data_IF_835531276271
#
_entry.id   IF_835531276271
#
_cell.length_a   1.000
_cell.length_b   1.000
_cell.length_c   1.000
_cell.angle_alpha   90.00
_cell.angle_beta   90.00
_cell.angle_gamma   90.00
#
_symmetry.space_group_name_H-M   'P 1'
#
loop_
_entity.id
_entity.type
_entity.pdbx_description
1 polymer ?
#
# COMPACT_ATOMS: atom_id res chain seq x y z
N UNK A 1 -6.43 34.86 8.25
CA UNK A 1 -7.70 34.23 9.21
C UNK A 1 -7.01 34.17 10.69
N UNK A 2 -6.88 34.75 11.60
CA UNK A 2 -6.21 34.69 12.77
C UNK A 2 -7.63 34.01 13.96
N UNK A 3 -7.25 32.92 14.11
CA UNK A 3 -8.06 32.02 14.93
C UNK A 3 -8.30 32.49 16.25
N UNK A 4 -9.18 32.69 17.62
CA UNK A 4 -9.00 33.32 18.66
C UNK A 4 -8.70 32.28 19.69
N UNK A 5 -8.03 32.78 20.38
CA UNK A 5 -7.42 32.18 21.65
C UNK A 5 -7.77 30.46 22.10
N UNK A 6 -9.29 31.00 22.73
CA UNK A 6 -10.24 30.03 22.94
C UNK A 6 -10.01 28.80 21.95
N UNK A 7 -10.74 29.19 20.95
CA UNK A 7 -10.49 28.36 19.39
C UNK A 7 -9.13 27.58 19.18
N UNK A 8 -7.82 28.29 19.01
CA UNK A 8 -6.60 27.59 19.09
C UNK A 8 -6.40 26.20 20.48
N UNK A 9 -6.42 26.67 21.62
CA UNK A 9 -6.55 25.97 22.44
C UNK A 9 -7.16 24.59 22.41
N UNK A 10 -8.54 24.49 22.12
CA UNK A 10 -9.72 23.30 21.41
C UNK A 10 -8.79 23.01 20.66
N UNK A 11 -8.57 23.04 19.45
CA UNK A 11 -7.97 22.68 18.45
C UNK A 11 -6.47 21.97 19.34
N UNK A 12 -5.43 22.91 19.43
CA UNK A 12 -4.77 21.92 20.29
C UNK A 12 -4.93 21.02 21.13
N UNK A 13 -6.35 20.82 21.71
CA UNK A 13 -6.23 19.93 22.63
C UNK A 13 -7.54 18.87 21.45
N UNK A 14 -7.88 19.18 20.96
CA UNK A 14 -8.71 17.97 19.83
C UNK A 14 -7.71 17.37 18.83
N UNK A 15 -6.57 17.69 18.71
CA UNK A 15 -5.37 17.70 17.67
C UNK A 15 -4.64 16.49 19.00
N UNK A 16 -4.31 17.03 20.20
CA UNK A 16 -3.91 16.09 21.15
C UNK A 16 -4.04 14.98 21.20
N UNK A 17 -5.52 14.74 21.60
CA UNK A 17 -6.31 13.53 22.11
C UNK A 17 -6.42 12.57 20.75
N UNK A 18 -6.53 13.37 20.02
CA UNK A 18 -6.73 12.65 17.81
C UNK A 18 -5.24 11.82 18.09
N UNK A 19 -3.72 12.11 18.32
CA UNK A 19 -3.23 11.70 18.57
C UNK A 19 -2.51 10.73 19.36
N UNK A 20 -2.75 11.09 20.75
CA UNK A 20 -3.22 9.89 21.63
C UNK A 20 -3.66 8.93 21.39
N UNK A 21 -5.21 8.77 20.98
CA UNK A 21 -5.91 7.65 21.01
C UNK A 21 -5.41 6.75 19.18
N UNK A 22 -4.62 7.53 18.76
CA UNK A 22 -3.60 6.84 17.27
C UNK A 22 -2.44 6.20 17.64
N UNK A 23 -1.90 6.94 18.76
CA UNK A 23 -0.23 6.30 19.18
C UNK A 23 -0.72 5.55 20.30
N UNK A 24 -1.84 5.39 21.08
CA UNK A 24 -1.67 5.10 22.40
C UNK A 24 -1.85 3.20 21.84
N UNK A 25 -2.59 2.40 21.02
CA UNK A 25 -2.69 1.16 20.60
C UNK A 25 -1.48 1.10 19.89
N UNK A 26 -0.45 2.17 19.19
CA UNK A 26 1.18 1.15 18.84
C UNK A 26 2.13 1.64 19.80
N UNK A 27 2.11 1.87 20.56
CA UNK A 27 2.79 2.30 22.40
C UNK A 27 2.60 1.34 23.03
N UNK A 28 0.80 0.32 23.61
CA UNK A 28 0.76 -0.72 23.80
C UNK A 28 1.42 -1.76 23.14
N UNK A 29 1.65 -1.98 21.63
CA UNK A 29 2.43 -2.84 21.37
C UNK A 29 3.62 -2.85 20.88
N UNK A 30 4.03 -1.90 21.42
CA UNK A 30 5.69 -1.87 21.77
C UNK A 30 5.86 -2.11 23.44
N UNK A 31 5.12 -1.82 24.26
CA UNK A 31 5.41 -1.86 25.45
C UNK A 31 5.43 -4.00 25.50
N UNK A 32 4.25 -4.63 24.80
CA UNK A 32 4.18 -5.47 24.76
C UNK A 32 5.34 -6.37 24.03
N UNK A 33 5.99 -6.11 23.96
CA UNK A 33 6.89 -6.62 22.12
C UNK A 33 8.18 -6.71 23.49
N UNK A 34 7.98 -6.01 24.58
CA UNK A 34 9.51 -6.51 25.92
C UNK A 34 8.49 -7.06 27.19
N UNK A 35 7.69 -7.65 27.01
CA UNK A 35 6.75 -8.38 27.71
C UNK A 35 7.19 -9.55 28.82
N UNK A 36 7.22 -9.92 29.54
CA UNK A 36 7.55 -11.42 30.48
C UNK A 36 6.43 -12.32 30.02
N UNK A 37 5.42 -11.88 30.45
CA UNK A 37 4.60 -12.97 30.22
C UNK A 37 4.31 -13.72 28.52
N UNK A 38 3.62 -14.95 28.76
CA UNK A 38 3.53 -15.63 27.71
C UNK A 38 2.06 -14.94 26.45
N UNK A 39 0.49 -14.15 27.88
CA UNK A 39 -0.51 -13.74 27.48
C UNK A 39 -0.68 -12.75 27.01
N UNK A 40 -1.30 -11.64 26.76
CA UNK A 40 -1.54 -10.78 26.55
C UNK A 40 -2.60 -10.00 28.18
N UNK A 41 -1.13 -9.94 29.21
CA UNK A 41 -1.64 -9.95 30.51
C UNK A 41 -1.32 -8.05 30.69
N UNK A 42 -1.99 -7.52 30.90
CA UNK A 42 -1.58 -6.01 31.10
C UNK A 42 -2.19 -5.61 32.68
N UNK A 43 -1.30 -4.72 33.37
CA UNK A 43 0.24 -4.37 32.74
C UNK A 43 1.09 -5.62 32.91
N UNK A 44 2.39 -5.32 31.72
CA UNK A 44 3.31 -6.52 31.87
C UNK A 44 3.67 -6.33 33.58
N UNK A 45 3.99 -7.82 33.67
CA UNK A 45 4.40 -8.09 34.71
C UNK A 45 6.03 -8.18 35.28
N UNK A 46 7.00 -7.72 33.80
CA UNK A 46 7.96 -7.34 33.61
C UNK A 46 8.71 -7.30 32.48
N UNK A 47 9.80 -7.02 32.33
CA UNK A 47 10.30 -6.36 30.98
C UNK A 47 11.56 -7.70 30.42
N UNK A 48 11.51 -7.77 29.35
CA UNK A 48 12.23 -8.87 28.95
C UNK A 48 12.97 -8.96 27.16
N UNK A 49 13.94 -9.11 26.69
CA UNK A 49 14.43 -9.09 25.08
C UNK A 49 14.07 -10.47 25.01
N UNK A 50 13.96 -11.28 25.04
CA UNK A 50 13.96 -12.71 24.94
C UNK A 50 13.10 -12.95 23.43
N UNK A 51 11.97 -12.46 23.39
CA UNK A 51 11.00 -12.23 22.51
C UNK A 51 11.96 -11.64 20.99
N UNK A 52 12.26 -10.91 21.31
CA UNK A 52 12.99 -10.22 20.28
C UNK A 52 14.26 -11.19 19.53
N UNK A 53 15.00 -12.21 20.52
CA UNK A 53 15.73 -12.75 19.89
C UNK A 53 15.11 -14.43 19.06
N UNK A 54 14.06 -14.21 19.60
CA UNK A 54 12.77 -15.18 19.05
C UNK A 54 12.30 -14.81 17.91
N UNK A 55 12.10 -14.24 17.36
CA UNK A 55 11.38 -13.37 16.14
C UNK A 55 12.53 -13.43 15.36
N UNK A 56 13.61 -12.87 16.06
CA UNK A 56 14.74 -12.98 14.98
C UNK A 56 15.24 -14.29 14.07
N UNK A 57 14.67 -15.49 14.92
CA UNK A 57 14.55 -16.66 14.58
C UNK A 57 13.61 -17.34 14.04
N UNK A 58 12.44 -16.53 14.11
CA UNK A 58 11.08 -16.99 13.19
C UNK A 58 11.38 -17.38 11.95
N UNK A 59 11.61 -18.45 11.41
CA UNK A 59 11.72 -19.20 10.54
C UNK A 59 10.45 -18.80 9.76
N UNK A 60 9.10 -18.55 10.31
CA UNK A 60 7.70 -18.58 9.57
C UNK A 60 7.74 -17.14 9.58
N UNK A 61 8.17 -15.76 10.53
CA UNK A 61 8.07 -14.31 10.23
C UNK A 61 8.85 -14.37 9.42
N UNK A 62 9.72 -14.45 8.87
CA UNK A 62 11.04 -14.02 8.16
C UNK A 62 10.33 -14.58 7.05
N UNK A 63 9.94 -15.91 6.55
CA UNK A 63 9.32 -16.00 5.11
C UNK A 63 7.92 -15.38 4.91
N UNK A 64 6.85 -15.20 5.63
CA UNK A 64 6.07 -14.33 5.76
C UNK A 64 6.68 -12.59 5.13
N UNK A 65 7.70 -12.38 5.84
CA UNK A 65 7.91 -10.88 5.20
C UNK A 65 8.25 -11.12 4.14
N UNK A 66 8.77 -12.44 3.63
CA UNK A 66 9.45 -11.94 1.89
C UNK A 66 8.45 -12.17 1.59
N UNK A 67 7.29 -13.29 1.31
CA UNK A 67 6.17 -13.44 0.77
C UNK A 67 5.74 -11.85 0.49
N UNK A 68 5.43 -11.30 1.71
CA UNK A 68 4.59 -10.10 1.38
C UNK A 68 5.48 -9.28 0.62
N UNK A 69 6.38 -8.96 0.77
CA UNK A 69 7.26 -7.95 0.01
C UNK A 69 7.05 -8.57 -1.28
N UNK A 70 7.66 -9.92 -1.80
CA UNK A 70 7.26 -10.16 -3.14
C UNK A 70 6.44 -9.44 -3.35
N UNK A 71 4.63 -10.06 -3.13
CA UNK A 71 3.80 -9.87 -3.38
C UNK A 71 3.58 -8.38 -3.74
N UNK A 72 3.59 -7.84 -2.47
CA UNK A 72 3.55 -6.12 -2.64
C UNK A 72 4.21 -5.81 -3.95
N UNK A 73 5.60 -5.69 -4.41
CA UNK A 73 6.53 -5.34 -4.82
C UNK A 73 5.74 -6.09 -6.53
N UNK A 74 6.09 -7.04 -6.66
CA UNK A 74 4.92 -7.42 -8.29
C UNK A 74 3.92 -6.89 -8.44
N UNK A 75 2.63 -7.02 -7.44
CA UNK A 75 1.88 -5.91 -7.69
C UNK A 75 1.53 -4.69 -7.87
N UNK A 76 2.72 -4.40 -7.07
CA UNK A 76 2.69 -2.32 -7.47
C UNK A 76 3.44 -2.33 -8.75
N UNK A 77 4.69 -3.12 -9.05
CA UNK A 77 4.91 -3.24 -10.43
C UNK A 77 4.21 -3.16 -11.57
N UNK A 78 3.02 -4.44 -11.58
CA UNK A 78 1.97 -4.78 -12.61
C UNK A 78 1.12 -3.40 -12.51
N UNK A 79 0.98 -2.38 -11.25
CA UNK A 79 -0.33 -1.65 -11.26
C UNK A 79 0.47 -0.21 -11.70
N UNK A 80 2.27 -0.42 -11.66
CA UNK A 80 3.14 1.21 -11.84
C UNK A 80 2.72 1.29 -13.70
N UNK A 81 2.98 -0.47 -14.30
CA UNK A 81 2.79 -0.65 -15.77
C UNK A 81 1.36 -0.27 -15.94
N UNK A 82 0.80 -1.08 -15.76
CA UNK A 82 -0.99 -0.75 -16.02
C UNK A 82 -1.86 0.80 -15.88
N UNK A 83 -1.86 0.90 -14.78
CA UNK A 83 -2.68 2.20 -14.50
C UNK A 83 -1.57 3.45 -15.05
N UNK A 84 -0.79 3.17 -15.40
CA UNK A 84 -0.30 4.33 -16.14
C UNK A 84 -0.50 4.31 -17.57
N UNK A 85 -0.43 2.91 -18.30
CA UNK A 85 -0.83 2.91 -19.62
C UNK A 85 -2.40 3.04 -19.52
N UNK A 86 -2.98 2.96 -18.54
CA UNK A 86 -4.57 3.26 -18.83
C UNK A 86 -4.90 4.67 -18.38
N UNK A 87 -4.11 5.45 -17.54
CA UNK A 87 -4.00 6.96 -17.30
C UNK A 87 -3.72 7.53 -18.51
N UNK A 88 -2.87 6.99 -19.11
CA UNK A 88 -2.38 7.68 -20.59
C UNK A 88 -3.61 7.29 -21.59
N UNK A 89 -4.29 6.54 -21.69
CA UNK A 89 -4.92 6.16 -22.81
C UNK A 89 -6.24 7.25 -22.43
N UNK A 90 -6.83 7.18 -21.54
CA UNK A 90 -8.01 7.81 -20.88
C UNK A 90 -7.82 9.04 -20.57
N UNK A 91 -6.32 10.13 -20.79
CA UNK A 91 -6.21 10.97 -20.92
C UNK A 91 -6.70 11.43 -22.57
N UNK A 92 -5.63 10.87 -23.15
CA UNK A 92 -5.36 11.29 -24.76
C UNK A 92 -6.40 10.97 -25.77
N UNK A 93 -7.20 9.82 -25.43
CA UNK A 93 -7.97 9.35 -26.35
C UNK A 93 -9.39 9.89 -25.93
N UNK A 94 -10.48 10.47 -26.87
CA UNK A 94 -11.76 10.51 -26.64
C UNK A 94 -12.31 9.31 -27.46
N UNK A 95 -13.46 8.39 -27.18
CA UNK A 95 -13.69 7.17 -27.70
C UNK A 95 -14.91 6.65 -26.96
N UNK A 96 -16.06 6.07 -27.91
CA UNK A 96 -16.89 5.74 -27.22
C UNK A 96 -17.23 4.69 -26.34
N UNK A 97 -17.46 4.74 -25.04
CA UNK A 97 -17.41 4.17 -24.06
C UNK A 97 -16.19 4.18 -23.12
N UNK A 98 -15.49 5.58 -22.54
CA UNK A 98 -14.73 5.64 -22.21
C UNK A 98 -15.13 6.12 -20.81
N UNK A 99 -16.24 6.75 -20.04
CA UNK A 99 -16.95 6.91 -19.26
C UNK A 99 -17.12 5.34 -18.46
N UNK A 100 -17.47 4.35 -19.23
CA UNK A 100 -17.56 3.10 -18.95
C UNK A 100 -16.46 2.24 -18.40
N UNK A 101 -14.93 2.36 -19.48
CA UNK A 101 -13.63 1.81 -18.55
C UNK A 101 -13.24 2.73 -17.55
N UNK A 102 -13.63 4.05 -17.65
CA UNK A 102 -13.09 4.97 -15.91
C UNK A 102 -14.01 4.44 -15.18
N UNK A 103 -15.28 4.01 -14.85
CA UNK A 103 -15.91 3.33 -13.85
C UNK A 103 -15.20 2.13 -13.29
N UNK A 104 -14.93 1.29 -14.59
CA UNK A 104 -14.39 -0.43 -14.07
C UNK A 104 -13.24 -0.22 -13.55
N UNK A 105 -12.45 0.91 -14.31
CA UNK A 105 -11.20 1.12 -13.28
C UNK A 105 -11.16 1.53 -11.82
N UNK A 106 -12.09 1.96 -11.66
CA UNK A 106 -12.16 2.50 -10.17
C UNK A 106 -13.12 1.49 -9.17
N UNK A 107 -13.66 0.88 -9.82
CA UNK A 107 -14.71 -0.33 -9.16
C UNK A 107 -14.06 -1.24 -7.88
N UNK A 108 -12.65 -1.63 -7.95
CA UNK A 108 -12.47 -2.59 -7.37
C UNK A 108 -12.00 -2.02 -6.21
N UNK A 109 -11.42 -0.85 -5.95
CA UNK A 109 -11.48 -0.18 -4.68
C UNK A 109 -12.86 0.29 -3.67
N UNK A 110 -14.25 0.44 -4.68
CA UNK A 110 -15.16 0.61 -4.22
C UNK A 110 -15.88 -0.68 -3.65
N UNK A 111 -15.65 -1.80 -4.23
CA UNK A 111 -16.10 -3.49 -4.17
C UNK A 111 -15.47 -3.55 -2.45
N UNK A 112 -16.32 -3.91 -1.75
CA UNK A 112 -15.69 -4.71 -0.30
C UNK A 112 -15.00 -5.96 -0.39
N UNK A 113 -13.61 -5.92 0.23
CA UNK A 113 -12.58 -6.69 0.02
C UNK A 113 -12.82 -8.17 -0.15
N UNK A 114 -13.93 -8.64 0.66
CA UNK A 114 -14.59 -9.60 0.62
C UNK A 114 -15.26 -10.35 -0.54
N UNK A 115 -16.34 -9.52 -1.00
CA UNK A 115 -16.78 -9.70 -2.01
C UNK A 115 -15.83 -9.92 -3.66
N UNK A 116 -14.54 -9.18 -3.64
CA UNK A 116 -13.62 -8.98 -4.31
C UNK A 116 -12.92 -10.10 -4.57
N UNK A 117 -12.51 -10.43 -3.15
CA UNK A 117 -11.55 -12.01 -2.81
C UNK A 117 -12.76 -12.93 -3.25
N UNK A 118 -13.55 -13.31 -2.53
CA UNK A 118 -14.46 -14.74 -3.26
C UNK A 118 -14.84 -14.61 -4.79
N UNK A 119 -15.41 -13.39 -5.44
CA UNK A 119 -15.20 -13.26 -6.92
C UNK A 119 -13.82 -14.05 -7.60
N UNK A 120 -12.77 -13.58 -7.51
CA UNK A 120 -11.54 -13.78 -7.81
C UNK A 120 -11.03 -14.87 -7.62
N UNK A 121 -11.43 -15.52 -6.07
CA UNK A 121 -11.70 -17.02 -5.73
C UNK A 121 -11.95 -17.91 -7.09
N UNK A 122 -13.43 -17.76 -7.25
CA UNK A 122 -14.48 -18.53 -8.58
C UNK A 122 -13.94 -18.48 -9.64
N UNK A 123 -13.21 -17.11 -9.85
CA UNK A 123 -12.58 -16.60 -11.45
C UNK A 123 -11.31 -17.88 -11.37
N UNK A 124 -10.48 -17.92 -10.68
CA UNK A 124 -9.39 -19.04 -10.30
C UNK A 124 -10.02 -20.02 -10.51
N UNK A 125 -10.30 -20.73 -9.62
CA UNK A 125 -10.73 -21.79 -9.36
C UNK A 125 -11.66 -22.32 -10.22
N UNK A 126 -12.65 -21.68 -10.60
CA UNK A 126 -14.32 -22.36 -11.04
C UNK A 126 -14.04 -22.14 -12.41
N UNK A 127 -13.72 -20.67 -12.97
CA UNK A 127 -13.61 -20.27 -14.46
C UNK A 127 -12.40 -20.68 -14.77
N UNK A 128 -11.60 -20.69 -14.77
CA UNK A 128 -10.37 -20.76 -14.96
C UNK A 128 -9.25 -22.32 -14.73
N UNK A 129 -9.84 -22.78 -13.59
CA UNK A 129 -9.39 -24.22 -13.44
C UNK A 129 -7.72 -24.05 -12.91
N UNK A 130 -7.35 -22.47 -11.99
CA UNK A 130 -6.33 -22.95 -11.50
C UNK A 130 -6.19 -22.97 -10.30
N UNK A 131 -5.21 -23.32 -10.03
CA UNK A 131 -4.66 -23.69 -8.73
C UNK A 131 -4.40 -22.52 -7.94
N UNK A 132 -4.63 -22.34 -6.61
CA UNK A 132 -4.21 -20.96 -6.06
C UNK A 132 -2.85 -20.77 -5.79
N UNK A 133 -2.15 -19.78 -5.42
CA UNK A 133 -0.83 -19.73 -5.53
C UNK A 133 0.16 -18.81 -5.16
N UNK A 134 0.94 -17.92 -4.83
CA UNK A 134 1.68 -16.71 -4.78
C UNK A 134 1.48 -16.06 -6.01
N UNK A 135 0.95 -16.47 -7.24
CA UNK A 135 0.78 -15.50 -8.58
C UNK A 135 -1.08 -15.16 -8.63
N UNK A 136 -1.61 -16.01 -7.92
CA UNK A 136 -3.21 -15.79 -8.05
C UNK A 136 -3.08 -14.25 -6.85
N UNK A 137 -2.52 -14.65 -5.79
CA UNK A 137 -2.44 -13.57 -4.67
C UNK A 137 -1.72 -12.22 -5.49
N UNK A 138 -0.84 -12.03 -6.68
CA UNK A 138 -0.24 -10.92 -7.49
C UNK A 138 -1.22 -10.82 -8.24
N UNK A 139 -1.77 -11.19 -8.87
CA UNK A 139 -2.77 -10.31 -9.61
C UNK A 139 -3.83 -10.42 -8.81
N UNK A 140 -4.55 -10.73 -7.97
CA UNK A 140 -5.85 -10.69 -6.91
C UNK A 140 -4.96 -8.89 -6.35
N UNK A 141 -4.42 -8.51 -6.25
CA UNK A 141 -3.08 -7.61 -5.45
C UNK A 141 -3.32 -6.65 -5.96
N UNK A 142 -2.90 -6.73 -7.67
CA UNK A 142 -2.83 -5.80 -8.70
C UNK A 142 -3.81 -4.75 -8.74
N UNK A 143 -5.52 -5.98 -9.07
CA UNK A 143 -6.74 -4.85 -9.29
C UNK A 143 -6.68 -3.75 -8.81
N UNK A 144 -6.87 -4.14 -7.32
CA UNK A 144 -6.88 -2.68 -6.58
C UNK A 144 -5.64 -1.74 -6.90
N UNK A 145 -4.06 -2.56 -6.68
CA UNK A 145 -3.12 -1.22 -6.82
C UNK A 145 -3.14 -0.46 -7.70
N UNK A 146 -3.61 -1.19 -9.37
CA UNK A 146 -4.21 -0.53 -10.77
C UNK A 146 -4.52 0.93 -10.30
N UNK A 147 -5.68 0.57 -9.40
CA UNK A 147 -6.92 1.62 -9.54
C UNK A 147 -5.66 2.87 -8.49
N UNK A 148 -4.85 2.66 -7.40
CA UNK A 148 -4.54 3.61 -6.97
C UNK A 148 -3.22 4.47 -7.65
N UNK A 149 -2.26 3.52 -8.93
CA UNK A 149 -1.65 4.47 -9.58
C UNK A 149 -2.39 4.81 -10.55
N UNK A 150 -3.50 4.46 -11.13
CA UNK A 150 -3.75 5.37 -12.29
C UNK A 150 -4.52 6.40 -11.60
N UNK A 151 -5.60 6.77 -10.51
CA UNK A 151 -5.84 7.72 -10.05
C UNK A 151 -4.19 9.02 -9.89
N UNK A 152 -3.52 8.80 -9.03
CA UNK A 152 -2.20 9.03 -9.17
C UNK A 152 -1.80 10.27 -10.65
N UNK A 153 -1.49 8.95 -11.36
CA UNK A 153 -0.61 9.74 -13.11
C UNK A 153 -2.14 10.29 -13.43
N UNK A 154 -3.54 10.36 -13.33
CA UNK A 154 -5.09 10.75 -14.12
C UNK A 154 -4.51 12.20 -13.48
N UNK A 155 -5.09 12.67 -12.28
CA UNK A 155 -4.32 13.61 -12.08
C UNK A 155 -3.47 14.70 -11.69
N UNK A 156 -2.34 14.21 -12.47
CA UNK A 156 -0.99 14.63 -12.45
C UNK A 156 -1.29 14.70 -13.59
N UNK A 157 -1.61 13.97 -15.37
CA UNK A 157 -1.79 14.33 -16.43
C UNK A 157 -2.90 15.49 -16.03
N UNK A 158 -3.93 15.69 -15.93
CA UNK A 158 -4.64 16.80 -15.81
C UNK A 158 -4.06 18.01 -15.07
N UNK A 159 -3.02 18.44 -14.30
CA UNK A 159 -2.74 19.47 -13.64
C UNK A 159 -1.34 20.02 -14.93
N UNK A 160 -0.81 18.92 -15.42
CA UNK A 160 0.06 19.31 -16.49
C UNK A 160 -0.16 20.29 -17.96
N UNK A 161 -1.34 19.66 -18.10
CA UNK A 161 -2.27 20.05 -19.18
C UNK A 161 -1.06 19.47 -20.90
N UNK A 162 -1.76 19.67 -22.13
CA UNK A 162 -1.23 18.95 -23.35
C UNK A 162 -0.17 19.79 -24.08
N UNK A 163 -0.01 20.88 -23.33
CA UNK A 163 0.86 22.17 -24.15
C UNK A 163 2.37 21.52 -24.53
N UNK A 164 3.05 20.89 -23.37
CA UNK A 164 4.48 20.04 -23.87
C UNK A 164 4.72 19.10 -24.48
N UNK A 165 3.76 18.29 -24.94
CA UNK A 165 3.26 17.11 -25.96
C UNK A 165 2.98 17.94 -27.26
N UNK A 166 2.14 18.43 -27.16
CA UNK A 166 1.73 19.72 -28.32
C UNK A 166 3.62 20.14 -29.06
N UNK A 167 3.89 21.05 -28.31
CA UNK A 167 5.27 21.58 -28.90
C UNK A 167 6.48 20.48 -28.82
N UNK A 168 6.40 19.38 -28.60
CA UNK A 168 7.02 18.05 -28.75
C UNK A 168 6.96 17.29 -29.75
N UNK A 169 5.73 17.04 -30.66
CA UNK A 169 4.75 17.50 -31.38
C UNK A 169 5.71 18.20 -33.09
N UNK A 170 5.18 19.28 -32.71
CA UNK A 170 5.77 20.42 -33.47
C UNK A 170 7.50 20.46 -34.25
N UNK A 171 8.21 19.75 -32.78
CA UNK A 171 9.66 19.63 -33.05
C UNK A 171 10.15 18.19 -34.20
N UNK A 172 9.41 17.73 -34.43
CA UNK A 172 8.83 16.42 -35.09
C UNK A 172 9.01 15.11 -34.06
N UNK A 173 9.03 15.02 -32.63
CA UNK A 173 9.09 14.33 -31.97
C UNK A 173 7.91 12.96 -32.16
N UNK A 174 8.30 11.79 -32.07
CA UNK A 174 7.34 10.74 -32.22
C UNK A 174 6.86 10.59 -30.21
N UNK A 175 5.80 9.66 -30.61
CA UNK A 175 5.18 9.62 -29.19
C UNK A 175 5.88 8.61 -27.96
N UNK A 176 6.95 7.71 -28.67
CA UNK A 176 8.20 7.67 -27.71
C UNK A 176 8.92 8.55 -27.12
N UNK A 177 9.82 9.63 -27.94
CA UNK A 177 10.62 10.43 -27.82
C UNK A 177 9.57 11.70 -27.01
N UNK A 178 8.59 11.80 -27.30
CA UNK A 178 7.84 12.29 -26.30
C UNK A 178 7.40 12.10 -24.87
N UNK A 179 7.21 10.93 -24.59
CA UNK A 179 7.29 10.09 -23.64
C UNK A 179 8.50 9.81 -22.33
N UNK A 180 9.71 9.74 -23.49
CA UNK A 180 11.01 9.32 -22.44
C UNK A 180 10.88 10.94 -21.74
N UNK A 181 11.26 11.80 -22.47
CA UNK A 181 11.59 12.82 -22.58
C UNK A 181 11.12 13.80 -21.94
N UNK A 182 9.04 13.94 -21.94
CA UNK A 182 8.82 15.29 -21.98
C UNK A 182 7.68 14.52 -20.61
N UNK A 183 7.17 13.46 -21.09
CA UNK A 183 6.14 13.26 -19.87
C UNK A 183 6.28 12.29 -18.66
N UNK A 184 7.25 11.32 -19.24
CA UNK A 184 7.65 10.73 -17.88
C UNK A 184 8.76 11.33 -16.71
N UNK A 185 9.48 12.07 -17.36
CA UNK A 185 10.25 12.55 -16.10
C UNK A 185 8.82 13.94 -15.37
N UNK A 186 8.15 13.95 -15.70
CA UNK A 186 7.20 15.06 -15.69
C UNK A 186 6.24 14.26 -14.50
N UNK A 187 6.02 12.98 -14.76
CA UNK A 187 5.21 11.60 -14.20
C UNK A 187 5.81 11.22 -12.68
N UNK A 188 6.85 11.15 -13.07
CA UNK A 188 7.80 10.61 -11.51
C UNK A 188 7.78 10.42 -10.36
N UNK A 189 7.21 11.67 -10.10
CA UNK A 189 6.50 11.85 -8.52
C UNK A 189 5.37 11.31 -8.47
N UNK A 190 4.18 11.61 -9.48
CA UNK A 190 3.39 10.84 -9.19
C UNK A 190 3.20 9.30 -9.24
N UNK A 191 3.82 8.95 -10.29
CA UNK A 191 4.17 7.60 -9.67
C UNK A 191 4.92 6.86 -9.13
N UNK A 192 5.79 7.66 -8.44
CA UNK A 192 6.42 7.08 -7.01
C UNK A 192 5.37 7.36 -5.93
N UNK A 193 4.48 8.15 -5.60
CA UNK A 193 3.47 8.35 -4.92
C UNK A 193 2.48 7.25 -5.26
N UNK A 194 2.23 7.11 -6.28
CA UNK A 194 1.12 6.39 -6.87
C UNK A 194 1.46 4.57 -6.42
N UNK A 195 2.67 4.40 -6.66
CA UNK A 195 3.39 3.31 -6.57
C UNK A 195 4.02 2.80 -5.34
N UNK A 196 4.19 3.76 -4.03
CA UNK A 196 4.00 3.61 -2.32
C UNK A 196 3.31 3.29 -2.11
N UNK A 197 1.81 4.24 -2.77
CA UNK A 197 0.48 3.62 -2.04
C UNK A 197 0.12 2.37 -2.42
N UNK A 198 -0.09 1.56 -3.70
CA UNK A 198 -0.04 0.21 -3.85
C UNK A 198 0.44 -0.55 -3.46
N UNK A 199 1.94 -0.16 -3.14
CA UNK A 199 2.99 -1.60 -2.27
C UNK A 199 2.37 -1.28 -0.79
N UNK A 200 1.92 -0.05 -0.19
CA UNK A 200 1.48 -0.16 1.17
C UNK A 200 -0.01 -1.39 1.29
N UNK A 201 -0.70 -0.89 0.16
CA UNK A 201 -2.07 -1.29 0.42
C UNK A 201 -1.84 -2.70 -0.02
N UNK A 202 -0.99 -3.25 -1.11
CA UNK A 202 -0.85 -4.85 -1.55
C UNK A 202 -0.24 -5.01 0.01
N UNK A 203 0.80 -4.61 1.22
CA UNK A 203 1.25 -5.13 1.76
C UNK A 203 0.53 -5.86 3.33
N UNK A 204 -0.32 -4.65 3.31
CA UNK A 204 -1.12 -4.97 4.46
C UNK A 204 -2.87 -5.62 4.06
N UNK A 205 -2.96 -5.96 2.94
CA UNK A 205 -4.32 -6.90 2.48
C UNK A 205 -4.19 -7.98 3.36
N UNK A 206 -5.49 -8.53 4.36
CA UNK A 206 -5.52 -9.38 4.72
C UNK A 206 -6.53 -10.18 3.39
N UNK A 207 -7.92 -9.50 3.51
CA UNK A 207 -9.27 -10.06 3.22
C UNK A 207 -8.74 -10.60 2.02
N UNK A 208 -8.70 -10.16 0.59
CA UNK A 208 -8.16 -10.89 -0.21
C UNK A 208 -7.23 -11.69 -0.02
N UNK A 209 -6.27 -11.37 0.38
CA UNK A 209 -5.12 -12.56 0.05
C UNK A 209 -5.48 -14.06 1.00
N UNK A 210 -6.67 -13.64 2.03
CA UNK A 210 -7.18 -15.05 2.73
C UNK A 210 -8.07 -15.86 1.42
N UNK A 211 -8.91 -14.90 0.34
CA UNK A 211 -9.49 -16.13 -0.57
C UNK A 211 -8.64 -16.36 -1.47
N UNK A 212 -7.48 -15.76 -1.72
CA UNK A 212 -7.02 -16.12 -3.24
C UNK A 212 -5.36 -16.67 -3.10
N UNK A 213 -4.53 -16.58 -1.59
CA UNK A 213 -3.64 -17.45 -1.20
C UNK A 213 -3.72 -19.01 -1.41
N UNK A 214 -2.50 -19.18 -1.71
CA UNK A 214 -2.46 -21.20 -1.70
C UNK A 214 -2.19 -21.81 -0.73
N UNK A 215 -2.13 -23.10 -1.02
CA UNK A 215 -1.29 -23.80 0.55
C UNK A 215 0.39 -23.13 0.29
N UNK A 216 0.49 -22.77 1.68
CA UNK A 216 2.10 -22.90 1.79
C UNK A 216 2.40 -21.20 1.46
N UNK A 217 1.45 -20.52 0.87
CA UNK A 217 1.34 -18.85 0.68
C UNK A 217 0.69 -18.25 2.06
N UNK A 218 1.86 -17.63 2.95
CA UNK A 218 1.50 -16.45 3.90
C UNK A 218 2.28 -15.73 3.64
N UNK A 219 1.34 -15.06 3.70
CA UNK A 219 1.68 -13.12 4.04
C UNK A 219 1.97 -12.79 4.86
N UNK A 220 2.44 -11.64 5.67
CA UNK A 220 3.07 -11.10 6.67
C UNK A 220 1.51 -11.10 7.67
N UNK A 221 0.91 -10.07 7.03
CA UNK A 221 -0.80 -10.01 8.03
C UNK A 221 -1.54 -11.21 7.78
N UNK A 222 -1.44 -11.95 7.09
CA UNK A 222 -2.49 -13.42 7.49
C UNK A 222 -1.48 -14.09 8.86
N UNK A 223 -0.30 -13.99 8.03
CA UNK A 223 0.94 -14.73 9.54
C UNK A 223 0.46 -14.10 10.78
N UNK A 224 0.40 -13.15 11.22
CA UNK A 224 0.31 -11.89 12.42
C UNK A 224 -0.74 -12.35 12.87
N UNK A 225 -2.65 -12.35 11.89
CA UNK A 225 -3.61 -13.14 12.37
C UNK A 225 -3.54 -14.35 12.76
N UNK A 226 -3.03 -15.33 12.30
CA UNK A 226 -3.23 -17.13 12.57
C UNK A 226 -1.90 -17.18 13.59
N UNK A 227 -0.99 -15.99 14.47
CA UNK A 227 -0.02 -16.34 15.49
C UNK A 227 -0.39 -15.46 16.38
N UNK A 228 -1.60 -14.22 16.31
CA UNK A 228 -2.00 -13.18 17.29
C UNK A 228 -2.75 -13.52 19.02
N UNK A 229 -3.29 -14.61 18.32
CA UNK A 229 -4.19 -15.55 19.49
C UNK A 229 -3.12 -16.64 19.91
N UNK A 230 -2.27 -16.82 19.41
CA UNK A 230 -1.54 -17.74 20.13
C UNK A 230 -0.44 -17.74 21.30
N UNK A 231 -0.29 -18.01 22.68
CA UNK A 231 0.39 -17.35 24.02
C UNK A 231 1.65 -17.35 23.51
N UNK A 232 2.21 -18.41 22.84
CA UNK A 232 4.27 -18.18 22.88
C UNK A 232 4.53 -17.46 21.67
N UNK A 233 3.66 -17.16 20.41
CA UNK A 233 3.64 -16.48 19.52
C UNK A 233 3.51 -14.79 19.57
N UNK A 234 2.37 -14.66 20.49
CA UNK A 234 1.61 -13.49 20.67
C UNK A 234 2.78 -12.28 21.15
N UNK A 235 3.68 -12.64 21.76
CA UNK A 235 4.90 -11.75 22.13
C UNK A 235 6.14 -11.61 20.56
N UNK A 236 6.28 -12.68 20.18
CA UNK A 236 6.85 -12.20 18.86
C UNK A 236 6.11 -11.49 17.89
N UNK A 237 4.74 -11.56 17.52
CA UNK A 237 4.26 -10.81 16.66
C UNK A 237 3.98 -9.43 17.18
N UNK A 238 4.10 -8.81 18.25
CA UNK A 238 4.51 -7.67 18.56
C UNK A 238 5.87 -7.24 18.13
N UNK A 239 6.92 -8.00 18.62
CA UNK A 239 8.37 -7.81 18.30
C UNK A 239 7.90 -7.26 16.80
N UNK A 240 7.74 -8.64 15.88
CA UNK A 240 7.25 -7.93 14.85
C UNK A 240 6.86 -6.88 13.87
N UNK A 241 5.45 -6.68 14.90
CA UNK A 241 5.09 -5.28 14.63
C UNK A 241 5.69 -4.18 14.55
N UNK A 242 6.26 -4.34 16.10
CA UNK A 242 7.20 -2.99 16.24
C UNK A 242 8.53 -2.84 15.39
N UNK A 243 8.88 -3.79 14.33
CA UNK A 243 9.83 -3.55 13.28
C UNK A 243 9.45 -3.36 12.46
N UNK A 244 8.30 -4.00 12.35
CA UNK A 244 7.72 -3.19 10.75
C UNK A 244 6.68 -1.77 11.13
N UNK A 245 6.52 -1.30 11.99
CA UNK A 245 6.47 0.50 12.42
C UNK A 245 7.91 1.31 12.17
N UNK A 246 8.51 0.58 12.64
CA UNK A 246 9.88 1.28 12.79
C UNK A 246 10.50 1.24 10.91
N UNK A 247 9.84 0.04 10.03
CA UNK A 247 10.79 -0.18 8.64
C UNK A 247 9.55 0.79 7.60
N UNK A 248 8.27 1.16 8.25
CA UNK A 248 7.31 2.26 7.46
C UNK A 248 7.49 3.13 7.55
N UNK A 249 8.55 3.80 8.41
CA UNK A 249 9.18 5.51 8.45
C UNK A 249 10.30 5.60 6.83
N UNK A 250 10.81 4.21 6.59
CA UNK A 250 11.74 4.34 5.46
C UNK A 250 11.17 5.40 4.61
N UNK A 251 9.92 4.54 3.57
CA UNK A 251 9.24 4.54 2.39
C UNK A 251 8.64 6.06 2.64
N UNK A 252 7.80 6.35 3.74
CA UNK A 252 7.70 7.62 3.91
C UNK A 252 8.22 9.05 4.05
N UNK A 253 9.59 8.57 4.80
CA UNK A 253 10.63 9.79 4.55
C UNK A 253 11.27 9.86 3.02
N UNK A 254 11.13 8.68 2.32
CA UNK A 254 12.06 9.20 0.65
C UNK A 254 10.85 9.68 -0.02
N UNK A 255 9.30 9.43 0.19
CA UNK A 255 8.27 10.29 -0.22
C UNK A 255 8.56 11.75 -0.17
N UNK A 256 8.58 11.35 1.40
CA UNK A 256 8.63 13.20 1.70
C UNK A 256 9.60 13.99 0.71
N UNK A 257 10.71 13.19 0.99
CA UNK A 257 12.35 14.11 0.54
C UNK A 257 12.05 14.47 -1.04
N UNK A 258 11.51 13.27 -1.78
CA UNK A 258 11.25 13.21 -3.43
C UNK A 258 10.00 14.17 -3.65
N UNK A 259 9.30 14.71 -2.86
CA UNK A 259 7.91 15.63 -2.47
C UNK A 259 8.50 17.39 -2.45
N UNK A 260 8.94 17.30 -1.53
CA UNK A 260 9.76 18.67 -1.34
C UNK A 260 10.48 19.23 -2.15
N UNK A 261 11.53 18.27 -3.31
CA UNK A 261 12.06 19.13 -4.11
C UNK A 261 11.11 19.79 -5.12
N UNK A 262 9.87 18.89 -5.50
CA UNK A 262 9.67 19.72 -6.41
C UNK A 262 8.80 21.23 -5.76
N UNK A 263 8.25 21.60 -4.85
CA UNK A 263 7.82 23.16 -3.98
C UNK A 263 9.30 24.05 -3.96
N UNK A 264 10.22 23.47 -3.92
CA UNK A 264 11.64 24.39 -3.68
C UNK A 264 11.85 24.84 -5.14
N UNK A 265 11.39 24.47 -6.40
CA UNK A 265 11.62 25.04 -7.26
C UNK A 265 10.56 25.96 -8.25
N UNK A 266 9.86 26.06 -7.18
CA UNK A 266 8.51 27.33 -7.89
C UNK A 266 8.61 28.60 -6.85
#
# INVERSE_FOLDING_TARGET
>A
MTLSTPVRRLLAALTGLILLVMYLPLAVVVLNSFNTSKSLTWPPPGLTFDWWVRAFHSVGAREAVITSVQVALASTAIALVLGTLMSIALQRYDFFGKSSVNLLVILPIALPGIVTGIALNNAFRGILGLQLSILTVIIAHATFCIVTVFNNVQARLRRMGGNFEEASADLGAGIWTTFRLVTFPQLRSALLAGGLLAFALSFDEIIVTTFTAGAGVTTLPIWILNNLFRPNQAPVVNVVAVVLILLSIIPIWVAQKISGDTDALR
#
